data_IF_424960937482
#
_entry.id   IF_424960937482
#
_cell.length_a   1.000
_cell.length_b   1.000
_cell.length_c   1.000
_cell.angle_alpha   90.00
_cell.angle_beta   90.00
_cell.angle_gamma   90.00
#
_symmetry.space_group_name_H-M   'P 1'
#
loop_
_entity.id
_entity.type
_entity.pdbx_description
1 polymer ?
#
# COMPACT_ATOMS: atom_id res chain seq x y z
N UNK A 1 52.92 -54.30 1.37
CA UNK A 1 51.71 -53.73 0.74
C UNK A 1 51.08 -52.76 1.64
N UNK A 2 50.80 -51.86 1.05
CA UNK A 2 50.31 -51.05 1.71
C UNK A 2 49.10 -50.61 1.08
N UNK A 3 47.79 -50.75 1.26
CA UNK A 3 46.66 -49.98 0.90
C UNK A 3 46.37 -48.58 1.08
N UNK A 4 46.83 -47.68 0.15
CA UNK A 4 46.24 -46.49 0.47
C UNK A 4 44.63 -46.31 0.28
N UNK A 5 43.78 -45.46 1.21
CA UNK A 5 42.46 -45.86 1.63
C UNK A 5 42.47 -43.79 1.26
N UNK A 6 42.19 -43.70 -0.03
CA UNK A 6 41.88 -42.47 -0.39
C UNK A 6 40.84 -41.58 0.23
N UNK A 7 40.03 -41.11 1.26
CA UNK A 7 39.34 -40.70 1.89
C UNK A 7 38.66 -39.33 1.29
N UNK A 8 37.48 -39.49 -0.28
CA UNK A 8 37.30 -38.06 -0.75
C UNK A 8 36.01 -37.64 0.12
N UNK A 9 36.46 -36.22 0.97
CA UNK A 9 35.68 -35.41 1.84
C UNK A 9 34.81 -34.54 0.45
N UNK A 10 33.54 -35.25 0.27
CA UNK A 10 32.97 -34.52 -0.37
C UNK A 10 32.45 -32.65 0.50
N UNK A 11 33.21 -32.24 0.35
CA UNK A 11 32.53 -30.89 1.61
C UNK A 11 31.40 -30.10 0.55
N UNK A 12 29.70 -30.41 0.74
CA UNK A 12 28.82 -29.94 0.10
C UNK A 12 29.03 -28.09 0.70
N UNK A 13 29.61 -27.55 -0.43
CA UNK A 13 29.37 -26.01 -0.18
C UNK A 13 27.57 -25.35 0.04
N UNK A 14 26.77 -25.55 1.08
CA UNK A 14 26.00 -24.74 1.55
C UNK A 14 26.00 -23.41 0.86
N UNK A 15 25.95 -23.41 -0.45
CA UNK A 15 25.48 -21.48 -0.44
C UNK A 15 24.52 -21.31 0.01
N UNK A 16 24.37 -20.31 1.40
CA UNK A 16 22.93 -20.00 1.39
C UNK A 16 22.14 -19.23 0.14
N UNK A 17 21.23 -19.57 -0.08
CA UNK A 17 20.40 -18.39 -1.72
C UNK A 17 20.08 -17.15 -0.68
N UNK A 18 20.36 -16.07 -0.81
CA UNK A 18 20.15 -15.15 -0.90
C UNK A 18 18.66 -14.93 -1.70
N UNK A 19 17.59 -14.70 -0.72
CA UNK A 19 16.34 -14.36 -1.55
C UNK A 19 16.40 -13.02 -1.20
N UNK A 20 17.07 -12.45 -2.54
CA UNK A 20 16.60 -10.83 -2.56
C UNK A 20 14.56 -10.86 -3.06
N UNK A 21 14.24 -10.36 -1.90
CA UNK A 21 12.99 -9.58 -2.31
C UNK A 21 13.02 -8.34 -3.77
N UNK A 22 12.23 -9.00 -4.40
CA UNK A 22 11.99 -7.98 -5.68
C UNK A 22 11.60 -6.86 -5.54
N UNK A 23 11.71 -5.45 -5.42
CA UNK A 23 11.12 -4.47 -5.42
C UNK A 23 10.45 -4.04 -5.95
N UNK A 24 8.82 -3.52 -5.61
CA UNK A 24 7.77 -3.29 -6.22
C UNK A 24 7.40 -2.22 -6.53
N UNK A 25 6.83 -1.91 -7.64
CA UNK A 25 6.31 -0.68 -7.85
C UNK A 25 5.05 -0.20 -7.83
N UNK A 26 4.75 1.16 -7.53
CA UNK A 26 3.10 1.79 -7.45
C UNK A 26 2.68 2.38 -8.85
N UNK A 27 1.78 2.06 -9.51
CA UNK A 27 1.21 2.53 -10.97
C UNK A 27 0.56 3.84 -10.33
N UNK A 28 0.25 4.95 -11.40
CA UNK A 28 -0.67 6.08 -11.01
C UNK A 28 -1.64 5.49 -12.48
N UNK A 29 -2.74 5.42 -11.91
CA UNK A 29 -3.99 4.85 -12.88
C UNK A 29 -4.75 5.88 -12.74
N UNK A 30 -5.27 6.47 -12.41
CA UNK A 30 -5.68 8.03 -12.39
C UNK A 30 -5.40 9.19 -11.67
N UNK A 31 -5.55 10.49 -12.22
CA UNK A 31 -5.30 11.67 -11.76
C UNK A 31 -5.80 12.86 -11.74
N UNK A 32 -6.63 13.55 -11.03
CA UNK A 32 -7.80 14.51 -11.67
C UNK A 32 -7.49 16.00 -10.42
N UNK A 33 -7.02 16.67 -10.57
CA UNK A 33 -7.48 18.03 -9.98
C UNK A 33 -5.94 18.40 -9.98
N UNK A 34 -5.36 19.12 -8.70
CA UNK A 34 -3.85 19.54 -8.37
C UNK A 34 -3.11 18.40 -7.27
N UNK A 35 -2.44 17.39 -7.53
CA UNK A 35 -1.89 16.32 -7.23
C UNK A 35 -0.40 16.84 -7.15
N UNK A 36 0.52 16.11 -6.47
CA UNK A 36 2.03 16.39 -6.44
C UNK A 36 2.30 15.07 -5.63
N UNK A 37 3.64 14.83 -6.11
CA UNK A 37 4.97 14.10 -5.68
C UNK A 37 5.88 14.36 -5.33
N UNK A 38 6.41 13.74 -4.36
CA UNK A 38 7.93 13.93 -3.83
C UNK A 38 8.82 12.22 -4.53
N UNK A 39 9.67 12.02 -5.13
CA UNK A 39 10.40 10.80 -5.38
C UNK A 39 12.05 11.61 -5.48
N UNK A 40 13.14 10.79 -4.83
CA UNK A 40 14.04 11.03 -5.28
C UNK A 40 14.76 12.32 -4.76
N UNK A 41 14.16 12.77 -3.88
CA UNK A 41 14.48 14.81 -3.32
C UNK A 41 13.57 15.52 -4.61
N UNK A 42 12.87 15.40 -5.88
CA UNK A 42 12.51 16.24 -6.48
C UNK A 42 10.95 16.20 -6.07
N UNK A 43 10.34 17.35 -6.72
CA UNK A 43 8.50 17.46 -6.50
C UNK A 43 7.84 17.89 -7.55
N UNK A 44 7.43 16.95 -8.30
CA UNK A 44 6.76 16.79 -9.26
C UNK A 44 5.07 16.97 -9.07
N UNK A 45 4.64 17.33 -10.35
CA UNK A 45 2.76 17.20 -10.53
C UNK A 45 2.88 15.85 -11.07
N UNK A 46 1.78 15.26 -10.58
CA UNK A 46 1.85 14.03 -10.73
C UNK A 46 0.86 13.44 -11.47
N UNK A 47 1.13 12.48 -12.73
CA UNK A 47 0.33 12.14 -13.94
C UNK A 47 0.03 11.22 -14.00
N UNK A 48 -0.63 10.32 -15.03
CA UNK A 48 -1.04 9.14 -15.04
C UNK A 48 0.74 8.40 -15.73
N UNK A 49 0.48 6.80 -15.13
CA UNK A 49 1.83 6.61 -15.44
C UNK A 49 3.00 6.47 -15.17
N UNK A 50 3.05 7.45 -14.02
CA UNK A 50 4.00 7.53 -13.09
C UNK A 50 4.52 6.63 -12.11
N UNK A 51 5.30 6.30 -11.93
CA UNK A 51 5.82 4.90 -11.43
C UNK A 51 6.82 5.69 -9.96
N UNK A 52 6.02 5.00 -9.04
CA UNK A 52 6.61 5.72 -7.66
C UNK A 52 6.71 4.46 -7.11
N UNK A 53 7.95 4.46 -6.23
CA UNK A 53 8.64 3.34 -5.43
C UNK A 53 9.00 3.66 -4.04
N UNK A 54 9.29 2.72 -3.38
CA UNK A 54 9.46 3.25 -1.61
C UNK A 54 9.87 4.72 -1.55
N UNK A 55 9.39 4.76 -0.71
CA UNK A 55 10.18 6.86 -0.07
C UNK A 55 9.38 7.80 -0.92
N UNK A 56 8.26 7.57 -1.95
CA UNK A 56 7.67 8.81 -2.54
C UNK A 56 6.72 8.91 -1.88
N UNK A 57 6.18 10.18 -1.63
CA UNK A 57 5.44 10.45 -1.01
C UNK A 57 3.99 11.40 -2.04
N UNK A 58 2.97 11.64 -1.43
CA UNK A 58 1.99 12.10 -2.32
C UNK A 58 1.49 13.01 -1.67
N UNK A 59 0.83 14.02 -2.34
CA UNK A 59 0.03 15.18 -1.71
C UNK A 59 -0.94 15.59 -2.49
N UNK A 60 -2.40 15.48 -2.35
CA UNK A 60 -3.65 15.64 -3.32
C UNK A 60 -3.46 17.30 -2.48
N UNK A 61 -4.29 17.96 -3.28
CA UNK A 61 -4.96 19.38 -3.19
C UNK A 61 -6.19 19.04 -3.36
N UNK A 62 -7.08 20.07 -4.17
CA UNK A 62 -8.58 19.43 -4.07
C UNK A 62 -8.66 18.30 -4.90
N UNK A 63 -7.88 17.98 -5.70
CA UNK A 63 -7.55 16.71 -6.23
C UNK A 63 -7.87 15.38 -5.58
N UNK A 64 -7.60 14.62 -6.59
CA UNK A 64 -7.38 13.02 -6.44
C UNK A 64 -6.51 12.25 -7.22
N UNK A 65 -6.45 10.89 -6.51
CA UNK A 65 -5.38 10.44 -7.68
C UNK A 65 -5.68 8.47 -7.26
N UNK A 66 -5.74 7.66 -8.16
CA UNK A 66 -5.58 5.99 -7.64
C UNK A 66 -4.68 5.96 -8.01
N UNK A 67 -3.27 4.83 -7.23
CA UNK A 67 -2.35 4.26 -7.29
C UNK A 67 -2.90 2.94 -7.50
N UNK A 68 -2.20 1.86 -8.24
CA UNK A 68 -1.94 0.49 -8.07
C UNK A 68 -0.81 0.56 -6.95
N UNK A 69 -0.61 -0.35 -6.01
CA UNK A 69 0.21 -0.94 -5.72
C UNK A 69 0.75 -2.18 -5.64
N UNK A 70 1.80 -2.62 -6.40
CA UNK A 70 2.19 -4.38 -5.99
C UNK A 70 0.63 -4.48 -7.38
N UNK A 71 1.13 -5.86 -7.61
CA UNK A 71 -0.33 -6.39 -8.59
C UNK A 71 -1.51 -6.42 -8.04
N UNK A 72 -2.26 -6.38 -6.82
CA UNK A 72 -3.19 -6.89 -6.26
C UNK A 72 -3.91 -5.60 -5.48
N UNK A 73 -3.23 -4.63 -4.67
CA UNK A 73 -3.88 -3.61 -4.50
C UNK A 73 -4.66 -2.08 -5.55
N UNK A 74 -5.62 -1.24 -5.01
CA UNK A 74 -5.48 -0.41 -5.63
C UNK A 74 -6.27 0.30 -4.74
N UNK A 75 -5.63 1.94 -4.58
CA UNK A 75 -6.18 3.03 -3.84
C UNK A 75 -6.05 4.29 -4.16
N UNK A 76 -7.38 4.56 -4.13
CA UNK A 76 -7.54 6.06 -4.19
C UNK A 76 -7.03 6.69 -2.70
N UNK A 77 -6.71 7.74 -3.47
CA UNK A 77 -6.03 9.00 -2.41
C UNK A 77 -7.31 9.96 -2.76
N UNK A 78 -7.89 10.33 -1.50
CA UNK A 78 -8.80 11.58 -1.65
C UNK A 78 -8.44 13.05 -1.78
N UNK A 79 -9.33 13.77 -1.79
CA UNK A 79 -8.52 15.37 -1.80
C UNK A 79 -8.48 15.42 -0.28
N UNK A 80 -6.84 16.65 -0.30
CA UNK A 80 -6.48 16.95 0.82
C UNK A 80 -6.01 16.14 1.59
N UNK A 81 -5.29 14.73 1.04
CA UNK A 81 -4.67 13.51 1.80
C UNK A 81 -3.30 13.88 1.21
N UNK A 82 -2.25 12.97 2.65
CA UNK A 82 -0.63 13.39 2.19
C UNK A 82 -0.60 11.45 2.34
N UNK A 83 0.14 10.71 2.07
CA UNK A 83 0.45 9.51 1.93
C UNK A 83 2.25 9.68 1.64
N UNK A 84 2.91 8.55 2.37
CA UNK A 84 4.20 8.14 1.92
C UNK A 84 4.28 6.84 1.95
N UNK A 85 5.02 6.46 0.67
CA UNK A 85 5.12 4.34 0.48
C UNK A 85 6.13 3.89 1.24
N UNK A 86 6.19 4.04 2.12
CA UNK A 86 7.06 3.41 3.42
C UNK A 86 8.11 1.85 2.78
N UNK A 87 7.07 1.20 2.25
CA UNK A 87 7.55 -0.02 1.71
C UNK A 87 6.63 -0.59 0.64
N UNK A 88 7.58 -1.22 -0.75
CA UNK A 88 6.78 -2.33 -1.50
C UNK A 88 7.80 -3.51 -2.33
N UNK A 89 7.65 -4.39 -1.62
CA UNK A 89 8.52 -5.56 -1.90
C UNK A 89 7.56 -6.38 -1.96
N UNK A 90 8.19 -7.93 -3.05
CA UNK A 90 7.67 -9.46 -3.22
C UNK A 90 8.49 -10.41 -3.00
N UNK A 91 8.09 -10.90 -2.59
CA UNK A 91 9.41 -12.42 -2.56
C UNK A 91 8.28 -13.63 -3.04
N UNK A 92 9.02 -14.93 -2.84
CA UNK A 92 8.29 -16.48 -3.92
C UNK A 92 6.99 -16.42 -3.27
N UNK A 93 6.62 -16.27 -1.96
CA UNK A 93 5.65 -16.19 -1.11
C UNK A 93 4.45 -14.75 -0.27
N UNK A 94 5.13 -13.85 -0.51
CA UNK A 94 4.46 -13.08 -0.21
C UNK A 94 4.71 -11.77 -0.93
N UNK A 95 3.65 -10.50 -1.13
CA UNK A 95 3.81 -9.05 -1.46
C UNK A 95 3.17 -8.05 -0.19
N UNK A 96 4.14 -7.53 0.16
CA UNK A 96 4.18 -6.52 0.97
C UNK A 96 3.90 -4.95 0.48
N UNK A 97 3.36 -4.31 1.31
CA UNK A 97 3.11 -3.02 0.77
C UNK A 97 2.79 -1.78 1.80
N UNK A 98 3.41 -1.28 2.59
CA UNK A 98 3.55 -0.45 3.46
C UNK A 98 2.90 1.35 3.01
N UNK A 99 1.92 1.90 3.64
CA UNK A 99 1.89 3.35 3.59
C UNK A 99 1.99 3.90 5.30
N UNK A 100 2.16 4.81 5.00
CA UNK A 100 2.04 6.06 6.17
C UNK A 100 1.00 6.89 5.21
N UNK A 101 0.15 7.21 5.90
CA UNK A 101 -1.26 8.15 6.19
C UNK A 101 -0.85 9.57 7.07
N UNK A 102 -0.09 10.19 6.69
CA UNK A 102 0.14 11.89 7.49
C UNK A 102 -1.32 11.92 8.11
N UNK A 103 -2.52 12.35 6.68
CA UNK A 103 -3.14 12.92 7.53
C UNK A 103 -4.11 12.82 5.59
N UNK A 104 -5.96 12.85 6.16
CA UNK A 104 -6.85 12.58 5.27
C UNK A 104 -7.72 11.01 4.74
N UNK A 105 -7.34 10.84 3.74
CA UNK A 105 -8.41 9.37 3.42
C UNK A 105 -7.89 8.60 2.14
N UNK A 106 -8.18 7.43 2.67
CA UNK A 106 -7.63 6.51 1.74
C UNK A 106 -8.90 5.57 1.65
N UNK A 107 -9.30 5.16 0.08
CA UNK A 107 -10.38 4.49 -0.38
C UNK A 107 -9.61 3.19 -0.96
N UNK A 108 -9.86 1.59 -0.16
CA UNK A 108 -8.58 0.78 -0.49
C UNK A 108 -9.57 -0.92 -1.31
N UNK A 109 -8.89 -1.30 -2.34
CA UNK A 109 -9.38 -2.51 -2.78
C UNK A 109 -8.11 -3.74 -2.80
N UNK A 110 -8.15 -4.72 -1.72
CA UNK A 110 -6.74 -5.72 -1.84
C UNK A 110 -7.47 -6.89 -2.28
N UNK A 111 -6.85 -7.23 -3.34
CA UNK A 111 -7.60 -8.41 -4.31
C UNK A 111 -6.93 -9.72 -3.52
N UNK A 112 -7.08 -11.08 -2.76
CA UNK A 112 -6.64 -12.06 -2.92
C UNK A 112 -6.13 -12.29 -3.97
N UNK A 113 -5.06 -13.08 -3.99
CA UNK A 113 -4.21 -13.78 -4.80
C UNK A 113 -3.32 -14.72 -4.19
N UNK A 114 -2.67 -15.70 -5.11
CA UNK A 114 -1.80 -16.63 -4.49
C UNK A 114 -1.08 -17.00 -3.96
N UNK A 115 -0.57 -15.57 -3.78
CA UNK A 115 0.58 -15.25 -2.20
C UNK A 115 -0.13 -14.53 -1.43
N UNK A 116 0.53 -14.47 -0.40
CA UNK A 116 -0.17 -14.25 0.66
C UNK A 116 0.28 -11.82 0.52
N UNK A 117 -1.17 -11.69 0.45
CA UNK A 117 -0.92 -9.80 0.25
C UNK A 117 -0.97 -9.14 1.80
N UNK A 118 -0.45 -8.50 1.79
CA UNK A 118 0.33 -8.32 3.20
C UNK A 118 0.14 -6.30 3.26
N UNK A 119 -1.10 -5.68 3.06
CA UNK A 119 -1.08 -4.01 3.30
C UNK A 119 -0.94 -3.49 4.71
N UNK A 120 -0.19 -2.86 4.95
CA UNK A 120 -0.43 -2.22 5.92
C UNK A 120 -0.14 -0.16 5.67
N UNK A 121 -1.40 -0.02 6.48
CA UNK A 121 -1.41 1.25 6.64
C UNK A 121 -1.19 2.12 7.75
N UNK A 122 -0.79 2.10 7.96
CA UNK A 122 -0.09 2.91 9.44
C UNK A 122 -0.06 4.84 9.33
N UNK A 123 -0.83 5.46 10.86
CA UNK A 123 -0.95 6.77 11.01
C UNK A 123 -0.70 7.29 11.93
N UNK A 124 -0.70 8.37 12.65
CA UNK A 124 -0.59 8.90 13.78
C UNK A 124 -1.29 7.97 15.08
N UNK A 125 -2.65 7.72 14.77
CA UNK A 125 -3.47 7.16 15.69
C UNK A 125 -3.58 5.94 15.79
N UNK A 126 -3.45 4.76 14.58
CA UNK A 126 -3.73 3.95 14.67
C UNK A 126 -2.68 3.01 12.99
N UNK A 127 -2.42 1.40 13.77
CA UNK A 127 -1.62 1.17 12.07
C UNK A 127 -3.27 -0.28 11.51
N UNK A 128 -3.54 0.17 10.86
CA UNK A 128 -4.23 -1.13 9.65
C UNK A 128 -3.66 -2.03 9.05
N UNK A 129 -3.49 -3.30 9.98
CA UNK A 129 -3.63 -4.64 8.89
C UNK A 129 -4.57 -5.11 7.83
N UNK A 130 -4.30 -5.69 6.62
CA UNK A 130 -5.38 -5.81 5.92
C UNK A 130 -4.81 -7.19 4.82
N UNK A 131 -5.82 -7.79 5.00
CA UNK A 131 -5.62 -9.16 3.71
C UNK A 131 -7.05 -9.24 2.97
N UNK A 132 -7.37 -9.04 1.74
CA UNK A 132 -8.13 -9.24 1.16
C UNK A 132 -9.17 -8.65 1.66
N UNK A 133 -9.53 -7.16 1.57
CA UNK A 133 -10.30 -6.29 2.22
C UNK A 133 -11.02 -4.81 0.79
N UNK A 134 -12.01 -4.76 1.03
CA UNK A 134 -12.28 -3.56 0.71
C UNK A 134 -12.75 -2.56 2.24
N UNK A 135 -11.89 -1.34 2.61
CA UNK A 135 -12.07 -0.35 2.86
C UNK A 135 -11.61 0.86 2.90
N UNK A 136 -11.89 1.76 3.84
CA UNK A 136 -11.65 3.31 4.05
C UNK A 136 -11.05 3.65 4.92
N UNK A 137 -9.85 4.37 5.26
CA UNK A 137 -8.87 4.79 6.25
C UNK A 137 -9.42 5.59 6.33
N UNK A 138 -9.06 6.94 7.56
CA UNK A 138 -9.32 8.20 7.73
C UNK A 138 -8.81 8.85 8.84
N UNK A 139 -7.72 9.77 8.56
CA UNK A 139 -6.82 10.47 9.45
C UNK A 139 -6.90 11.68 9.77
N UNK A 140 -7.51 12.55 10.77
CA UNK A 140 -7.95 13.98 10.46
C UNK A 140 -6.96 14.74 11.83
N UNK A 141 -5.65 14.87 11.27
CA UNK A 141 -5.12 15.79 11.87
C UNK A 141 -5.66 17.21 11.88
N UNK A 142 -6.28 17.50 11.06
CA UNK A 142 -6.60 19.43 10.75
C UNK A 142 -7.42 19.40 10.05
N UNK A 143 -8.92 20.17 9.98
CA UNK A 143 -9.83 20.20 9.63
C UNK A 143 -9.36 20.74 8.09
N UNK A 144 -9.73 19.74 7.17
CA UNK A 144 -9.64 19.92 5.67
C UNK A 144 -10.72 20.96 5.05
N UNK A 145 -10.19 21.47 3.86
CA UNK A 145 -11.43 22.24 3.59
C UNK A 145 -12.34 21.27 3.05
N UNK A 146 -13.72 22.15 2.93
CA UNK A 146 -15.16 21.11 2.83
C UNK A 146 -15.05 20.35 1.39
N UNK A 147 -15.08 19.41 1.29
CA UNK A 147 -15.14 18.26 -0.11
C UNK A 147 -15.79 17.51 0.26
N UNK A 148 -16.49 16.54 -1.48
CA UNK A 148 -17.10 15.55 -1.34
C UNK A 148 -16.76 14.27 0.14
N UNK A 149 -15.92 14.07 0.87
CA UNK A 149 -15.67 13.17 1.99
C UNK A 149 -15.49 13.64 3.11
N UNK A 150 -15.71 14.89 3.61
CA UNK A 150 -15.66 15.98 4.63
C UNK A 150 -16.14 15.15 5.93
N UNK A 151 -17.56 14.43 5.55
CA UNK A 151 -18.14 13.73 6.25
C UNK A 151 -17.88 12.40 6.65
N UNK A 152 -16.78 12.18 6.32
CA UNK A 152 -16.22 10.67 6.79
C UNK A 152 -15.38 11.01 7.61
N UNK A 153 -15.92 10.52 9.33
CA UNK A 153 -15.00 10.74 10.75
C UNK A 153 -13.40 9.77 9.88
N UNK A 154 -12.95 10.50 11.55
CA UNK A 154 -11.94 9.81 11.37
C UNK A 154 -11.93 8.24 11.98
N UNK A 155 -11.05 7.16 11.60
CA UNK A 155 -11.64 5.41 11.69
C UNK A 155 -10.97 4.82 10.76
N UNK A 156 -11.83 3.76 10.69
CA UNK A 156 -11.28 2.68 9.84
C UNK A 156 -12.77 1.88 9.27
N UNK A 157 -13.55 1.76 8.67
CA UNK A 157 -14.29 1.44 7.97
C UNK A 157 -14.69 0.08 6.59
N UNK A 158 -14.93 -0.79 7.24
CA UNK A 158 -14.88 -2.14 6.39
C UNK A 158 -15.67 -2.91 5.54
N UNK A 159 -15.79 -2.89 4.28
CA UNK A 159 -16.99 -3.36 3.49
C UNK A 159 -16.68 -4.54 3.30
N UNK A 160 -15.65 -4.91 3.11
CA UNK A 160 -15.35 -6.51 2.47
C UNK A 160 -14.36 -7.14 3.23
N UNK A 161 -13.97 -8.49 3.85
CA UNK A 161 -13.00 -9.14 4.40
C UNK A 161 -12.91 -8.43 5.86
N UNK A 162 -11.89 -8.30 6.73
CA UNK A 162 -11.35 -8.42 7.42
C UNK A 162 -9.96 -7.46 7.50
N UNK A 163 -9.97 -6.63 8.51
CA UNK A 163 -8.42 -5.32 9.01
C UNK A 163 -8.68 -5.71 10.39
N UNK A 164 -7.77 -5.74 10.88
CA UNK A 164 -6.99 -5.86 12.56
C UNK A 164 -6.56 -4.61 12.10
N UNK A 165 -7.24 -3.68 13.35
CA UNK A 165 -6.42 -2.46 13.88
C UNK A 165 -5.94 -2.12 15.21
N UNK A 166 -4.90 -1.49 15.11
CA UNK A 166 -3.63 -1.59 16.39
C UNK A 166 -3.70 -0.10 16.80
N UNK A 167 -4.56 0.58 17.67
CA UNK A 167 -4.59 1.83 17.56
C UNK A 167 -3.29 1.91 19.06
N UNK A 168 -2.75 3.61 18.78
CA UNK A 168 -1.54 3.89 19.46
C UNK A 168 -2.22 3.77 21.06
N UNK A 169 -2.98 3.87 21.55
CA UNK A 169 -3.40 3.47 22.67
C UNK A 169 -5.16 2.65 22.87
N UNK A 170 -4.69 2.01 23.88
CA UNK A 170 -6.16 0.80 23.99
C UNK A 170 -5.41 -0.88 23.13
N UNK A 171 -6.75 -1.19 23.63
CA UNK A 171 -6.57 -2.61 22.68
C UNK A 171 -6.94 -2.86 21.28
N UNK A 172 -6.26 -4.49 20.61
CA UNK A 172 -6.61 -4.22 19.45
C UNK A 172 -7.80 -4.35 18.71
N UNK A 173 -8.39 -4.48 18.01
CA UNK A 173 -9.84 -4.36 16.85
C UNK A 173 -9.64 -5.07 15.98
N UNK A 174 -10.74 -6.48 15.75
CA UNK A 174 -10.30 -6.77 14.72
C UNK A 174 -12.04 -6.43 13.69
N UNK A 175 -11.73 -5.89 12.64
CA UNK A 175 -13.22 -5.39 12.19
C UNK A 175 -13.84 -6.57 11.05
N UNK A 176 -14.29 -6.91 10.88
CA UNK A 176 -15.49 -7.82 9.85
C UNK A 176 -15.98 -6.85 9.07
N UNK A 177 -16.43 -7.21 7.92
CA UNK A 177 -17.15 -6.96 6.77
C UNK A 177 -18.42 -6.19 7.08
N UNK A 178 -18.60 -5.51 7.43
CA UNK A 178 -20.06 -4.29 7.91
C UNK A 178 -20.20 -3.87 8.83
N UNK A 179 -18.54 -3.82 9.04
CA UNK A 179 -18.49 -2.90 10.83
C UNK A 179 -17.22 -1.67 10.70
N UNK A 180 -17.39 -0.82 11.51
CA UNK A 180 -16.42 0.02 11.76
C UNK A 180 -15.79 0.48 12.71
N UNK A 181 -14.28 1.33 13.19
CA UNK A 181 -14.07 1.65 14.27
C UNK A 181 -13.79 3.36 14.35
N UNK A 182 -15.35 3.94 14.55
CA UNK A 182 -14.75 5.44 14.53
C UNK A 182 -14.13 6.01 16.25
N UNK A 183 -13.84 7.16 15.79
CA UNK A 183 -12.95 7.83 16.99
C UNK A 183 -14.09 8.71 17.44
N UNK A 184 -14.11 8.65 19.05
CA UNK A 184 -15.14 9.20 19.29
C UNK A 184 -14.74 10.55 20.13
N UNK A 185 -12.99 10.54 20.05
CA UNK A 185 -13.12 11.89 21.22
C UNK A 185 -11.68 11.23 22.07
N UNK A 186 -11.62 9.91 22.42
CA UNK A 186 -11.09 9.46 23.42
C UNK A 186 -10.50 7.95 22.64
N UNK A 187 -11.30 7.25 22.40
CA UNK A 187 -10.65 5.96 21.63
C UNK A 187 -11.44 5.40 20.30
N UNK A 188 -11.02 4.73 19.98
CA UNK A 188 -11.70 4.13 18.61
C UNK A 188 -12.71 2.96 19.05
N UNK A 189 -14.10 2.83 18.81
CA UNK A 189 -14.83 2.43 19.34
C UNK A 189 -15.35 1.45 18.05
N UNK A 190 -15.55 0.03 17.96
CA UNK A 190 -15.95 -0.75 17.23
C UNK A 190 -17.80 -0.80 17.09
N UNK A 191 -18.16 -0.55 16.18
CA UNK A 191 -19.82 -0.04 15.78
C UNK A 191 -20.30 -0.78 14.21
N UNK A 192 -21.33 -1.62 14.25
CA UNK A 192 -21.60 -2.06 12.89
C UNK A 192 -21.69 -0.26 11.39
N UNK A 193 -21.06 -0.65 10.42
CA UNK A 193 -20.86 0.33 8.93
C UNK A 193 -22.10 1.13 9.27
N UNK A 194 -22.14 2.17 9.22
CA UNK A 194 -23.25 3.32 8.90
C UNK A 194 -23.57 3.13 6.86
N UNK A 195 -25.10 3.40 7.35
CA UNK A 195 -25.27 3.00 5.74
C UNK A 195 -24.84 3.93 4.72
N UNK A 196 -24.74 5.64 5.33
CA UNK A 196 -23.66 6.81 4.04
C UNK A 196 -22.35 6.19 4.04
N UNK A 197 -21.72 5.48 4.92
CA UNK A 197 -20.34 5.12 4.54
C UNK A 197 -20.50 3.76 3.62
N UNK A 198 -21.25 2.83 3.65
CA UNK A 198 -21.67 1.82 2.50
C UNK A 198 -21.80 2.44 1.15
N UNK A 199 -22.47 3.37 1.04
CA UNK A 199 -23.01 4.50 -0.14
C UNK A 199 -21.43 5.04 -0.11
N UNK A 200 -20.59 5.95 0.25
CA UNK A 200 -19.19 6.09 -0.03
C UNK A 200 -18.55 4.98 -0.92
N UNK A 201 -18.28 3.88 0.06
CA UNK A 201 -17.54 2.99 -0.36
C UNK A 201 -18.08 2.40 -1.87
N UNK A 202 -19.49 2.17 -2.57
CA UNK A 202 -19.77 1.67 -3.31
C UNK A 202 -18.63 1.96 -4.84
N UNK A 203 -17.93 3.19 -4.53
CA UNK A 203 -15.99 3.70 -5.75
C UNK A 203 -15.55 2.70 -5.57
N UNK A 204 -15.36 1.93 -4.75
CA UNK A 204 -14.33 0.71 -4.03
C UNK A 204 -14.22 -0.37 -5.07
N UNK A 205 -15.89 -0.52 -5.33
CA UNK A 205 -15.79 -1.55 -6.35
C UNK A 205 -15.41 -1.65 -7.78
N UNK A 206 -15.25 -0.64 -8.33
CA UNK A 206 -14.75 -0.17 -9.58
C UNK A 206 -13.20 -0.20 -9.79
N UNK A 207 -12.65 -0.26 -8.84
CA UNK A 207 -11.32 -0.26 -8.65
C UNK A 207 -10.58 -1.78 -8.93
N UNK A 208 -11.74 -2.34 -8.82
CA UNK A 208 -11.34 -4.31 -9.81
C UNK A 208 -11.10 -4.03 -11.32
N UNK A 209 -11.83 -2.56 -11.69
CA UNK A 209 -11.91 -2.73 -13.22
C UNK A 209 -10.99 -1.96 -14.04
N UNK A 210 -10.29 -1.44 -12.77
CA UNK A 210 -8.71 0.02 -13.42
C UNK A 210 -7.66 -0.63 -13.11
N UNK A 211 -7.47 -2.00 -13.33
CA UNK A 211 -6.16 -2.31 -13.04
C UNK A 211 -4.99 -1.87 -14.47
N UNK A 212 -4.01 -1.71 -14.47
CA UNK A 212 -3.12 -1.56 -14.94
C UNK A 212 -2.88 -2.53 -16.15
N UNK A 213 -2.97 -2.67 -17.51
CA UNK A 213 -2.81 -3.90 -17.96
C UNK A 213 -1.58 -4.03 -18.40
N UNK A 214 -0.27 -3.22 -18.45
CA UNK A 214 1.16 -2.84 -18.79
C UNK A 214 1.87 -2.78 -17.72
N UNK A 215 1.35 -3.34 -15.95
CA UNK A 215 1.77 -3.68 -14.51
C UNK A 215 2.96 -4.55 -14.95
N UNK A 216 3.03 -5.61 -14.98
CA UNK A 216 4.49 -6.35 -15.48
C UNK A 216 5.73 -5.92 -16.74
N UNK A 217 4.73 -5.31 -17.47
CA UNK A 217 5.70 -4.77 -18.52
C UNK A 217 6.48 -3.26 -17.88
N UNK A 218 5.81 -2.83 -17.34
CA UNK A 218 6.61 -1.50 -16.50
C UNK A 218 7.16 -1.98 -15.40
N UNK A 219 6.81 -3.14 -14.57
CA UNK A 219 7.88 -3.30 -13.43
C UNK A 219 8.97 -4.06 -14.10
N UNK A 220 9.21 -4.72 -15.39
CA UNK A 220 10.08 -5.10 -16.05
C UNK A 220 10.86 -4.15 -16.55
N UNK A 221 10.54 -2.99 -17.28
CA UNK A 221 11.28 -1.65 -17.22
C UNK A 221 12.12 -1.59 -16.83
N UNK A 222 11.39 -1.20 -15.15
CA UNK A 222 12.26 -0.62 -14.54
C UNK A 222 13.62 -1.63 -13.86
N UNK A 223 13.22 -2.83 -13.60
CA UNK A 223 14.07 -4.00 -13.16
C UNK A 223 14.93 -3.15 -14.39
N UNK A 224 14.95 -3.98 -15.08
CA UNK A 224 15.99 -3.84 -16.56
C UNK A 224 16.74 -2.59 -16.19
N UNK A 225 16.09 -1.62 -15.95
CA UNK A 225 16.91 0.09 -16.12
C UNK A 225 17.83 0.23 -14.88
N UNK A 226 17.09 -0.43 -13.52
CA UNK A 226 17.81 -0.61 -12.30
C UNK A 226 19.48 -1.12 -12.56
N UNK A 227 19.03 -2.73 -13.14
CA UNK A 227 20.37 -3.32 -13.48
C UNK A 227 21.76 -2.82 -14.12
N UNK A 228 21.25 -2.08 -15.54
CA UNK A 228 21.68 -1.51 -16.58
C UNK A 228 22.62 -0.25 -15.68
N UNK A 229 22.27 0.48 -14.52
CA UNK A 229 22.74 1.71 -13.84
C UNK A 229 23.82 1.27 -12.61
N UNK A 230 23.24 -0.19 -12.47
CA UNK A 230 24.35 -0.65 -11.07
C UNK A 230 25.16 -1.40 -12.11
N UNK A 231 25.30 -1.88 -13.21
CA UNK A 231 26.18 -2.39 -14.16
C UNK A 231 26.99 -1.41 -15.25
N UNK A 232 26.71 0.16 -15.29
CA UNK A 232 27.39 0.79 -15.57
C UNK A 232 28.90 1.07 -14.41
N UNK A 233 30.44 1.33 -15.38
CA UNK A 233 31.52 1.36 -14.81
C UNK A 233 31.41 3.00 -14.22
N UNK A 234 31.59 2.92 -12.46
CA UNK A 234 31.85 3.94 -12.22
C UNK A 234 32.93 4.59 -12.64
N UNK A 235 33.10 5.82 -13.64
CA UNK A 235 34.18 6.61 -14.08
C UNK A 235 34.82 7.43 -12.92
#
# INVERSE_FOLDING_TARGET
MIHNVLFLAAFCLFLPQILFADDEIAIVLFVTGKVQYSQAGKTETLKKNVILTKNAKVETGEGKADLQLGANAVIRIAPFTKIEIAELSSDSSKNTAKLTLVSGKLFTNVQKSNKKEELEISSASYTAGVRGTQFVISEEKTKSPKNEDSDIPEGVFVNEGEVTVHPSSGNDLNLQAGEQASWNGKELLAEPLKEFMKEKMKIIQNFKAIKSENYEMLKGQKLKNKELLENFPKS
#
